data_IF_502840226628
#
_entry.id   IF_502840226628
#
_cell.length_a   1.000
_cell.length_b   1.000
_cell.length_c   1.000
_cell.angle_alpha   90.00
_cell.angle_beta   90.00
_cell.angle_gamma   90.00
#
_symmetry.space_group_name_H-M   'P 1'
#
loop_
_entity.id
_entity.type
_entity.pdbx_description
1 polymer ?
#
# COMPACT_ATOMS: atom_id res chain seq x y z
N UNK A 1 8.32 -5.18 -4.93
CA UNK A 1 8.71 -4.61 -3.92
C UNK A 1 8.34 -4.86 -2.37
N UNK A 2 9.28 -4.62 -1.71
CA UNK A 2 9.04 -4.66 -0.16
C UNK A 2 7.63 -3.38 0.73
N UNK A 3 7.66 -3.77 1.94
CA UNK A 3 6.75 -2.84 2.65
C UNK A 3 7.75 -1.74 3.01
N UNK A 4 8.67 -1.54 2.94
CA UNK A 4 9.82 -0.61 3.25
C UNK A 4 9.92 0.10 1.99
N UNK A 5 9.87 -0.15 0.56
CA UNK A 5 9.91 -0.19 -0.98
C UNK A 5 8.73 0.76 -1.02
N UNK A 6 8.01 -0.05 -0.49
CA UNK A 6 5.96 0.89 -0.67
C UNK A 6 6.18 1.77 -0.19
N UNK A 7 6.42 2.01 0.94
CA UNK A 7 6.38 3.30 2.12
C UNK A 7 7.48 4.44 1.70
N UNK A 8 7.89 4.52 1.23
CA UNK A 8 9.38 5.26 0.70
C UNK A 8 8.70 5.83 -0.57
N UNK A 9 8.10 4.91 -1.62
CA UNK A 9 7.52 4.79 -2.62
C UNK A 9 6.50 6.24 -2.95
N UNK A 10 5.28 5.81 -1.55
CA UNK A 10 4.46 6.90 -1.49
C UNK A 10 4.78 7.75 -0.37
N UNK A 11 5.84 8.13 0.35
CA UNK A 11 6.34 8.72 1.01
C UNK A 11 5.68 9.03 2.37
N UNK A 12 5.37 7.63 3.02
CA UNK A 12 4.35 7.71 4.35
C UNK A 12 5.42 6.95 5.28
N UNK A 13 4.93 7.44 6.54
CA UNK A 13 5.51 6.45 7.23
C UNK A 13 5.53 5.05 7.55
N UNK A 14 6.31 4.33 8.11
CA UNK A 14 5.61 2.58 8.01
C UNK A 14 4.47 2.62 8.66
N UNK A 15 4.06 3.16 10.21
CA UNK A 15 2.73 3.11 10.76
C UNK A 15 1.93 3.15 9.99
N UNK A 16 1.71 4.33 9.05
CA UNK A 16 0.88 4.80 8.20
C UNK A 16 0.58 3.60 7.03
N UNK A 17 1.84 3.37 6.50
CA UNK A 17 1.88 2.32 5.57
C UNK A 17 1.56 0.87 6.36
N UNK A 18 1.46 0.74 7.30
CA UNK A 18 0.78 -0.77 7.61
C UNK A 18 -0.71 -0.77 7.94
N UNK A 19 -1.01 0.40 8.56
CA UNK A 19 -2.97 0.93 8.55
C UNK A 19 -3.40 0.77 6.75
N UNK A 20 -2.28 1.11 6.02
CA UNK A 20 -2.96 1.08 4.64
C UNK A 20 -3.04 0.20 3.72
N UNK A 21 -1.83 -0.76 4.87
CA UNK A 21 -1.59 -2.39 3.90
C UNK A 21 -2.69 -3.45 4.15
N UNK A 22 -4.00 -3.01 5.10
CA UNK A 22 -4.65 -4.10 5.52
C UNK A 22 -6.04 -3.92 4.49
N UNK A 23 -6.15 -2.16 4.31
CA UNK A 23 -7.12 -1.66 3.67
C UNK A 23 -6.92 -2.28 2.21
N UNK A 24 -5.82 -1.93 1.44
CA UNK A 24 -4.96 -2.15 0.07
C UNK A 24 -5.67 -3.48 -0.16
N UNK A 25 -4.98 -4.75 0.76
CA UNK A 25 -5.50 -6.17 0.84
C UNK A 25 -6.46 -6.68 0.82
N UNK A 26 -7.29 -5.78 1.70
CA UNK A 26 -8.94 -6.06 1.52
C UNK A 26 -9.76 -5.79 0.33
N UNK A 27 -9.34 -4.38 -0.27
CA UNK A 27 -9.87 -3.87 -1.67
C UNK A 27 -9.08 -4.94 -2.80
N UNK A 28 -8.36 -5.25 -2.38
CA UNK A 28 -7.90 -6.04 -3.60
C UNK A 28 -6.82 -5.00 -4.40
N UNK A 29 -6.16 -4.08 -4.19
CA UNK A 29 -5.31 -3.35 -4.61
C UNK A 29 -4.06 -3.91 -4.79
N UNK A 30 -3.60 -4.85 -3.75
CA UNK A 30 -2.16 -5.03 -3.68
C UNK A 30 -2.23 -6.44 -3.25
N UNK A 31 -1.14 -6.97 -3.87
CA UNK A 31 -0.89 -8.19 -3.36
C UNK A 31 0.20 -8.88 -2.69
N UNK A 32 0.52 -9.49 -1.59
CA UNK A 32 1.46 -9.40 -0.52
C UNK A 32 1.60 -11.19 -0.42
N UNK A 33 3.02 -11.43 -1.06
CA UNK A 33 3.74 -12.63 -1.07
C UNK A 33 4.52 -12.66 -0.08
N UNK A 34 4.55 -13.42 1.13
CA UNK A 34 6.01 -13.47 1.40
C UNK A 34 6.42 -11.78 1.71
N UNK A 35 7.27 -11.46 1.76
CA UNK A 35 8.14 -10.17 1.91
C UNK A 35 8.37 -9.44 0.70
N UNK A 36 7.43 -9.81 -0.60
CA UNK A 36 7.01 -8.58 -1.54
C UNK A 36 5.77 -8.58 -1.86
N UNK A 37 5.67 -7.03 -1.85
CA UNK A 37 4.45 -6.41 -2.04
C UNK A 37 3.98 -6.36 -3.80
N UNK A 38 2.96 -6.72 -4.57
CA UNK A 38 2.75 -6.38 -5.62
C UNK A 38 1.37 -5.39 -6.21
N UNK A 39 1.83 -4.26 -6.01
CA UNK A 39 0.74 -3.44 -6.75
C UNK A 39 -0.13 -3.99 -8.05
N UNK A 40 -1.39 -4.15 -8.11
CA UNK A 40 -2.60 -4.43 -8.54
C UNK A 40 -3.23 -3.40 -9.20
N UNK A 41 -3.61 -2.65 -8.07
CA UNK A 41 -4.33 -1.25 -9.21
C UNK A 41 -3.81 0.44 -8.45
N UNK A 42 -2.97 0.89 -9.18
CA UNK A 42 -2.21 2.17 -8.84
C UNK A 42 -3.06 3.07 -8.62
N UNK A 43 -3.89 3.13 -9.82
CA UNK A 43 -5.26 4.26 -9.36
C UNK A 43 -5.63 3.83 -8.28
N UNK A 44 -6.38 2.75 -7.54
CA UNK A 44 -7.00 2.60 -6.42
C UNK A 44 -5.94 2.73 -5.24
N UNK A 45 -4.72 2.63 -5.34
CA UNK A 45 -4.18 2.67 -3.97
C UNK A 45 -3.84 4.31 -3.85
N UNK A 46 -3.75 5.09 -5.07
CA UNK A 46 -3.79 6.59 -4.70
C UNK A 46 -4.87 7.15 -4.39
N UNK A 47 -6.52 6.73 -4.61
CA UNK A 47 -7.45 7.39 -4.58
C UNK A 47 -7.60 6.89 -2.97
N UNK A 48 -7.09 5.75 -2.50
CA UNK A 48 -7.60 5.23 -1.08
C UNK A 48 -6.27 6.42 -0.21
N UNK A 49 -5.34 6.81 -0.81
CA UNK A 49 -3.87 7.72 -0.24
C UNK A 49 -4.66 9.17 -0.23
N UNK A 50 -5.28 9.39 -1.13
CA UNK A 50 -6.01 10.92 -1.14
C UNK A 50 -7.22 10.71 -0.54
N UNK A 51 -7.78 9.71 -0.08
CA UNK A 51 -9.18 9.81 0.76
C UNK A 51 -8.55 9.62 2.03
N UNK A 52 -7.20 9.19 2.40
CA UNK A 52 -6.50 9.08 3.86
C UNK A 52 -6.38 10.54 4.45
N UNK A 53 -5.74 11.67 3.77
CA UNK A 53 -5.56 12.71 4.11
C UNK A 53 -5.81 13.56 5.07
#
# INVERSE_FOLDING_TARGET
>A
MTREELGSYLGLKLETVSRLFSQFQKEGLIEVNQKHVRILDIAGVERVLTAAK
#
